data_IF_440220191556
#
_entry.id   IF_440220191556
#
_cell.length_a   1.000
_cell.length_b   1.000
_cell.length_c   1.000
_cell.angle_alpha   90.00
_cell.angle_beta   90.00
_cell.angle_gamma   90.00
#
_symmetry.space_group_name_H-M   'P 1'
#
loop_
_entity.id
_entity.type
_entity.pdbx_description
1 polymer ?
#
# COMPACT_ATOMS: atom_id res chain seq x y z
N UNK A 1 -8.25 7.63 -19.17
CA UNK A 1 -8.25 8.84 -19.29
C UNK A 1 -7.99 8.78 -17.68
N UNK A 2 -8.18 8.69 -16.89
CA UNK A 2 -8.02 8.63 -15.49
C UNK A 2 -6.57 8.48 -14.76
N UNK A 3 -6.16 7.49 -15.32
CA UNK A 3 -5.00 6.88 -14.82
C UNK A 3 -3.59 7.47 -15.38
N UNK A 4 -3.52 7.85 -16.72
CA UNK A 4 -2.32 9.09 -17.16
C UNK A 4 -2.76 10.69 -16.37
N UNK A 5 -3.12 11.38 -16.16
CA UNK A 5 -3.44 12.08 -14.85
C UNK A 5 -2.68 11.92 -13.86
N UNK A 6 -2.64 11.01 -12.87
CA UNK A 6 -2.23 10.23 -11.55
C UNK A 6 -0.88 10.10 -12.30
N UNK A 7 -0.70 9.42 -13.43
CA UNK A 7 1.07 9.34 -13.61
C UNK A 7 2.24 10.54 -13.97
N UNK A 8 1.25 11.58 -14.66
CA UNK A 8 1.61 12.89 -14.65
C UNK A 8 2.26 13.15 -13.69
N UNK A 9 1.44 13.11 -12.17
CA UNK A 9 1.38 13.44 -11.05
C UNK A 9 2.78 13.13 -10.20
N UNK A 10 3.18 12.25 -10.32
CA UNK A 10 4.12 11.00 -9.83
C UNK A 10 5.43 11.91 -10.62
N UNK A 11 5.52 12.03 -12.12
CA UNK A 11 6.64 12.18 -12.40
C UNK A 11 7.06 13.52 -12.00
N UNK A 12 5.96 14.52 -11.95
CA UNK A 12 6.67 16.05 -11.34
C UNK A 12 7.26 15.53 -9.97
N UNK A 13 6.98 14.93 -9.01
CA UNK A 13 7.70 14.89 -8.08
C UNK A 13 9.14 14.38 -7.60
N UNK A 14 9.65 14.34 -8.88
CA UNK A 14 11.32 13.76 -8.89
C UNK A 14 11.78 14.00 -10.40
N UNK A 15 13.12 14.68 -10.53
CA UNK A 15 13.68 14.90 -11.30
C UNK A 15 14.20 13.85 -12.21
N UNK A 16 14.48 12.47 -11.52
CA UNK A 16 14.92 11.25 -12.21
C UNK A 16 13.21 10.29 -11.36
N UNK A 17 12.38 10.38 -11.90
CA UNK A 17 11.31 9.67 -12.05
C UNK A 17 11.51 8.61 -11.99
N UNK A 18 10.46 7.37 -11.63
CA UNK A 18 10.09 6.22 -12.24
C UNK A 18 8.77 6.07 -13.32
N UNK A 19 8.98 5.96 -14.44
CA UNK A 19 7.80 6.50 -15.42
C UNK A 19 6.78 5.48 -14.67
N UNK A 20 5.39 5.64 -15.41
CA UNK A 20 3.49 5.32 -15.19
C UNK A 20 3.49 4.76 -13.69
N UNK A 21 3.82 5.60 -12.83
CA UNK A 21 3.80 5.26 -11.03
C UNK A 21 2.00 6.12 -11.06
N UNK A 22 1.25 4.98 -10.76
CA UNK A 22 0.24 5.49 -10.36
C UNK A 22 -0.59 5.66 -8.57
N UNK A 23 0.88 4.66 -7.80
CA UNK A 23 0.55 5.23 -6.51
C UNK A 23 1.62 4.51 -5.91
N UNK A 24 1.57 4.53 -4.78
CA UNK A 24 2.88 4.74 -3.54
C UNK A 24 1.98 3.58 -2.23
N UNK A 25 2.82 2.45 -2.19
CA UNK A 25 2.15 2.02 -1.03
C UNK A 25 3.23 1.60 0.23
N UNK A 26 2.28 1.74 1.28
CA UNK A 26 3.08 1.58 2.08
C UNK A 26 2.35 1.50 3.75
N UNK A 27 3.35 0.54 4.51
CA UNK A 27 2.47 0.41 6.04
C UNK A 27 2.20 1.57 6.87
N UNK A 28 0.70 1.71 6.75
CA UNK A 28 0.39 2.86 7.18
C UNK A 28 -0.39 2.45 9.00
N UNK A 29 0.40 2.79 10.20
CA UNK A 29 -0.69 2.31 11.23
C UNK A 29 -1.65 3.40 12.05
N UNK A 30 -3.10 3.14 11.62
CA UNK A 30 -3.78 3.43 12.60
C UNK A 30 -3.68 3.39 13.58
N UNK A 31 -4.68 3.67 14.71
CA UNK A 31 -4.45 3.31 16.13
C UNK A 31 -5.81 2.89 16.24
N UNK A 32 -6.20 1.89 17.02
CA UNK A 32 -7.45 1.41 16.73
C UNK A 32 -7.51 0.53 18.40
N UNK A 33 -8.76 0.65 18.81
CA UNK A 33 -9.29 -0.22 19.97
C UNK A 33 -9.39 -1.78 19.60
N UNK A 34 -8.66 -2.47 20.35
CA UNK A 34 -9.05 -4.10 20.10
C UNK A 34 -9.24 -5.27 21.35
N UNK A 35 -9.75 -5.99 21.43
CA UNK A 35 -10.31 -6.77 22.45
C UNK A 35 -8.95 -7.02 23.36
N UNK A 36 -8.90 -7.50 24.35
CA UNK A 36 -7.55 -7.24 25.58
C UNK A 36 -7.27 -8.35 24.80
N UNK A 37 -7.88 -9.81 24.51
CA UNK A 37 -6.91 -11.28 24.68
C UNK A 37 -6.06 -10.83 23.27
N UNK A 38 -6.38 -10.04 22.01
CA UNK A 38 -5.86 -9.31 21.00
C UNK A 38 -4.98 -8.50 21.31
N UNK A 39 -4.59 -7.55 22.37
CA UNK A 39 -3.74 -6.68 22.31
C UNK A 39 -2.51 -7.17 21.39
N UNK A 40 -1.76 -8.21 22.06
CA UNK A 40 -0.44 -8.06 21.35
C UNK A 40 -0.41 -8.30 20.13
N UNK A 41 -0.88 -9.44 19.41
CA UNK A 41 -0.81 -9.11 18.37
C UNK A 41 -1.20 -7.57 17.53
N UNK A 42 -1.97 -6.87 17.68
CA UNK A 42 -2.11 -5.81 16.84
C UNK A 42 -1.44 -4.37 17.84
N UNK A 43 -0.34 -4.76 18.89
CA UNK A 43 0.61 -3.88 18.75
C UNK A 43 1.65 -3.50 17.43
N UNK A 44 2.26 -2.50 17.20
CA UNK A 44 3.24 -2.01 16.39
C UNK A 44 4.31 -2.05 17.39
N UNK A 45 5.58 -1.81 16.80
CA UNK A 45 6.89 -1.41 17.27
C UNK A 45 6.62 -0.06 18.02
N UNK A 46 5.79 0.84 17.90
CA UNK A 46 5.64 2.21 18.58
C UNK A 46 4.45 2.08 19.70
N UNK A 47 4.23 0.65 20.20
CA UNK A 47 3.65 0.65 21.51
C UNK A 47 2.43 0.95 21.43
N UNK A 48 1.69 0.66 20.08
CA UNK A 48 0.23 0.74 20.16
C UNK A 48 -0.37 0.37 19.42
N UNK A 49 -1.77 -0.31 19.57
CA UNK A 49 -2.91 -1.37 19.12
C UNK A 49 -2.84 -0.52 17.38
N UNK A 50 -2.80 -1.31 16.38
CA UNK A 50 -2.48 -0.51 15.39
C UNK A 50 -3.21 -1.72 13.61
N UNK A 51 -3.67 -1.30 13.04
CA UNK A 51 -4.00 -1.98 11.37
C UNK A 51 -3.33 -1.09 10.25
N UNK A 52 -3.12 -1.28 9.59
CA UNK A 52 -3.22 -1.05 7.93
C UNK A 52 -1.95 -1.09 6.85
N UNK A 53 -2.38 -1.67 5.79
CA UNK A 53 -0.99 -0.80 4.78
C UNK A 53 -2.41 -0.27 3.50
N UNK A 54 -1.39 1.11 3.23
CA UNK A 54 -2.73 2.06 2.29
C UNK A 54 -1.46 2.21 1.23
N UNK A 55 -2.60 2.66 0.15
CA UNK A 55 -1.77 2.91 -1.41
C UNK A 55 -2.85 4.53 -1.12
N UNK A 56 -1.56 5.25 -1.83
CA UNK A 56 -1.74 6.86 -1.91
C UNK A 56 -1.78 7.15 -3.43
N UNK A 57 -2.11 8.40 -3.77
CA UNK A 57 -1.79 8.59 -5.30
C UNK A 57 -0.78 9.80 -4.40
N UNK A 58 -0.12 10.45 -5.83
CA UNK A 58 1.05 11.50 -5.33
C UNK A 58 0.60 12.56 -4.78
N UNK A 59 -1.12 13.35 -4.62
CA UNK A 59 -1.73 14.26 -3.65
C UNK A 59 -2.17 13.79 -2.51
N UNK A 60 -1.65 13.03 -1.87
CA UNK A 60 -1.97 11.90 -0.56
C UNK A 60 -2.79 11.72 -0.24
N UNK A 61 -3.79 11.43 -1.41
CA UNK A 61 -5.45 10.90 -1.33
C UNK A 61 -5.15 9.08 -1.56
N UNK A 62 -5.78 8.20 -0.64
CA UNK A 62 -6.00 7.21 -0.29
C UNK A 62 -6.44 6.71 -1.15
N UNK A 63 -6.00 5.85 -2.14
CA UNK A 63 -7.15 4.69 -3.31
C UNK A 63 -7.31 3.58 -2.80
N UNK A 64 -6.24 2.15 -1.80
CA UNK A 64 -6.91 1.40 -1.55
C UNK A 64 -6.30 1.35 0.30
N UNK A 65 -6.65 1.06 0.83
CA UNK A 65 -6.69 0.76 2.48
C UNK A 65 -7.00 -0.83 2.73
N UNK A 66 -6.39 -1.44 2.88
CA UNK A 66 -5.95 -2.80 3.81
C UNK A 66 -6.29 -2.84 5.56
N UNK A 67 -7.09 -3.21 5.43
CA UNK A 67 -7.29 -3.07 7.31
C UNK A 67 -7.24 -4.68 8.02
N UNK A 68 -7.50 -4.77 8.97
CA UNK A 68 -7.72 -5.84 10.22
C UNK A 68 -6.58 -6.88 10.18
N UNK A 69 -5.35 -6.83 9.51
CA UNK A 69 -4.49 -7.50 9.72
C UNK A 69 -3.62 -6.65 11.12
N UNK A 70 -2.91 -7.66 12.14
CA UNK A 70 -1.90 -7.46 13.08
C UNK A 70 -0.93 -6.61 12.74
N UNK A 71 -1.35 -5.52 13.81
CA UNK A 71 -0.18 -4.64 13.32
C UNK A 71 1.46 -4.66 13.83
N UNK A 72 1.57 -5.90 14.44
CA UNK A 72 2.82 -6.08 14.76
C UNK A 72 3.54 -7.24 13.63
N UNK A 73 2.48 -7.44 12.40
CA UNK A 73 3.17 -8.25 11.58
C UNK A 73 4.30 -6.90 10.47
N UNK A 74 5.25 -7.61 9.83
CA UNK A 74 5.74 -7.35 8.49
C UNK A 74 5.02 -6.87 7.38
N UNK A 75 5.31 -5.39 6.91
CA UNK A 75 4.34 -5.03 5.57
C UNK A 75 4.70 -5.89 5.08
N UNK A 76 5.46 -6.24 4.46
CA UNK A 76 5.60 -7.88 3.51
C UNK A 76 4.57 -8.48 3.26
N UNK A 77 4.16 -9.01 4.62
CA UNK A 77 2.96 -10.01 5.35
C UNK A 77 1.89 -9.51 4.95
N UNK A 78 1.82 -8.52 5.49
CA UNK A 78 0.26 -7.93 5.60
C UNK A 78 0.10 -7.63 4.16
N UNK A 79 0.82 -6.80 3.09
CA UNK A 79 1.05 -7.18 1.75
C UNK A 79 0.28 -8.72 0.70
N UNK A 80 1.35 -9.35 1.00
CA UNK A 80 1.45 -10.97 0.41
C UNK A 80 -0.16 -11.29 0.79
N UNK A 81 -1.01 -10.82 2.44
CA UNK A 81 -2.04 -11.53 2.45
C UNK A 81 -3.66 -10.13 2.03
N UNK A 82 -2.87 -8.95 2.02
CA UNK A 82 -4.00 -7.78 0.97
C UNK A 82 -4.77 -8.55 -0.35
N UNK A 83 -5.89 -8.14 -0.43
CA UNK A 83 -6.89 -8.60 -1.50
C UNK A 83 -6.03 -8.02 -2.82
N UNK A 84 -4.77 -6.76 -2.56
CA UNK A 84 -4.48 -6.26 -3.69
C UNK A 84 -2.95 -6.91 -4.01
N UNK A 85 -2.32 -7.05 -2.77
CA UNK A 85 -1.79 -8.36 -3.23
C UNK A 85 -1.03 -9.64 -3.69
N UNK A 86 -2.69 -10.15 -3.34
CA UNK A 86 -2.83 -11.54 -4.06
C UNK A 86 -3.52 -11.29 -5.53
N UNK A 87 -4.26 -10.92 -5.65
CA UNK A 87 -4.32 -9.83 -6.99
C UNK A 87 -3.12 -9.94 -8.01
N UNK A 88 -2.15 -9.02 -7.54
CA UNK A 88 -1.03 -8.35 -8.67
C UNK A 88 -0.27 -10.00 -8.60
N UNK A 89 -0.41 -10.54 -7.33
CA UNK A 89 1.04 -11.83 -7.72
C UNK A 89 0.21 -12.90 -8.01
N UNK A 90 -1.03 -13.26 -8.31
CA UNK A 90 -1.60 -13.93 -9.12
C UNK A 90 -1.79 -13.70 -10.74
N UNK A 91 -1.60 -12.27 -11.21
CA UNK A 91 -2.03 -11.86 -12.78
C UNK A 91 -3.22 -11.42 -12.66
N UNK A 92 -3.92 -11.51 -12.13
CA UNK A 92 -5.76 -11.66 -11.54
C UNK A 92 -6.25 -10.16 -11.74
N UNK A 93 -5.39 -9.38 -11.46
CA UNK A 93 -6.08 -7.82 -11.29
C UNK A 93 -5.90 -7.14 -12.70
N UNK A 94 -7.28 -6.86 -13.17
CA UNK A 94 -7.46 -6.08 -14.06
C UNK A 94 -7.96 -4.47 -13.86
N UNK A 95 -7.08 -4.60 -12.08
CA UNK A 95 -7.51 -3.05 -11.10
C UNK A 95 -6.35 -2.49 -11.82
N UNK A 96 -5.04 -2.94 -12.59
CA UNK A 96 -4.38 -1.78 -13.59
C UNK A 96 -3.93 -2.25 -14.90
N UNK A 97 -3.75 -1.80 -16.07
CA UNK A 97 -3.20 -1.89 -17.19
C UNK A 97 -1.78 -2.76 -16.76
N UNK A 98 -0.61 -3.08 -17.37
CA UNK A 98 0.28 -3.13 -17.36
C UNK A 98 1.35 -2.95 -17.77
N UNK A 99 1.12 -1.27 -17.88
CA UNK A 99 2.13 -0.44 -18.38
C UNK A 99 2.46 0.37 -17.04
N UNK A 100 1.30 0.21 -16.02
CA UNK A 100 1.76 1.45 -14.46
C UNK A 100 2.01 0.46 -13.87
N UNK A 101 2.66 1.13 -12.70
CA UNK A 101 3.59 1.04 -11.45
C UNK A 101 3.02 1.32 -9.99
N UNK A 102 3.39 0.11 -9.13
CA UNK A 102 2.89 0.97 -7.70
C UNK A 102 4.14 0.87 -6.80
N UNK A 103 4.54 2.26 -6.73
CA UNK A 103 5.82 2.43 -5.76
C UNK A 103 5.84 1.29 -4.39
N UNK A 104 7.04 0.86 -3.87
CA UNK A 104 6.61 0.13 -2.56
C UNK A 104 8.02 0.69 -2.10
N UNK A 105 7.56 1.01 -0.53
CA UNK A 105 8.98 1.79 -0.02
C UNK A 105 9.55 0.65 0.29
N UNK A 106 11.40 1.21 -0.45
CA UNK A 106 12.59 0.38 -0.49
C UNK A 106 12.29 -0.62 -1.69
N UNK A 107 11.29 -0.89 -2.27
CA UNK A 107 11.45 -1.71 -3.74
C UNK A 107 10.49 -1.15 -5.02
N UNK A 108 11.00 -1.43 -6.24
CA UNK A 108 9.46 -1.23 -7.35
C UNK A 108 8.84 -2.70 -7.32
N UNK A 109 7.67 -2.25 -7.17
CA UNK A 109 6.77 -3.79 -7.96
C UNK A 109 6.52 -3.77 -9.29
N UNK A 110 7.29 -4.24 -10.23
CA UNK A 110 6.67 -4.55 -11.65
C UNK A 110 4.90 -4.88 -11.58
N UNK A 111 4.13 -4.35 -11.74
CA UNK A 111 2.61 -5.27 -12.32
C UNK A 111 2.96 -5.65 -13.83
#
# INVERSE_FOLDING_TARGET
>A
MKHFNVANSFNTLRVNNFPYVIGAIDGCHTRITVPLNKRKDYTNRKMFQSIVLAVCKSNLEFTYVFAGWPGSSHDARVYRNSSLGKCLIADDCNLFPSKYHILVMGNYLKI
#
